data_IF_164553654196
#
_entry.id   IF_164553654196
#
_cell.length_a   1.000
_cell.length_b   1.000
_cell.length_c   1.000
_cell.angle_alpha   90.00
_cell.angle_beta   90.00
_cell.angle_gamma   90.00
#
_symmetry.space_group_name_H-M   'P 1'
#
loop_
_entity.id
_entity.type
_entity.pdbx_description
1 polymer ?
#
# COMPACT_ATOMS: atom_id res chain seq x y z
N UNK A 1 -13.26 -3.22 3.55
CA UNK A 1 -13.68 -3.39 5.49
C UNK A 1 -11.72 -2.87 5.52
N UNK A 2 -11.86 -1.82 6.57
CA UNK A 2 -10.85 -1.37 7.44
C UNK A 2 -10.10 -2.29 8.76
N UNK A 3 -9.08 -2.59 8.71
CA UNK A 3 -8.63 -3.34 9.66
C UNK A 3 -8.03 -2.55 10.91
N UNK A 4 -8.20 -3.31 11.86
CA UNK A 4 -7.61 -2.92 13.20
C UNK A 4 -6.07 -2.14 13.36
N UNK A 5 -5.99 -1.24 13.67
CA UNK A 5 -4.61 -0.23 13.97
C UNK A 5 -4.48 -0.09 12.42
N UNK A 6 -5.34 0.25 10.97
CA UNK A 6 -5.04 1.33 9.63
C UNK A 6 -5.24 2.40 10.17
N UNK A 7 -4.00 3.16 9.79
CA UNK A 7 -3.82 4.62 10.04
C UNK A 7 -4.90 4.78 9.06
N UNK A 8 -6.07 6.13 9.93
CA UNK A 8 -6.56 6.76 8.88
C UNK A 8 -6.40 8.48 8.73
N UNK A 9 -6.60 8.93 7.42
CA UNK A 9 -6.70 10.42 7.56
C UNK A 9 -7.86 11.32 8.22
N UNK A 10 -7.88 12.19 9.10
CA UNK A 10 -9.11 12.90 9.74
C UNK A 10 -9.06 14.26 8.73
N UNK A 11 -9.84 15.04 8.29
CA UNK A 11 -9.98 16.25 8.16
C UNK A 11 -11.55 16.59 8.71
N UNK A 12 -11.33 17.74 9.99
CA UNK A 12 -12.11 18.25 10.31
C UNK A 12 -12.46 19.55 9.90
N UNK A 13 -13.93 19.70 9.84
CA UNK A 13 -14.25 21.03 9.47
C UNK A 13 -14.93 21.75 10.54
N UNK A 14 -14.81 22.91 11.30
CA UNK A 14 -15.83 23.54 12.45
C UNK A 14 -16.60 24.00 11.45
N UNK A 15 -17.64 24.51 12.68
CA UNK A 15 -18.85 25.27 12.01
C UNK A 15 -18.86 26.63 11.07
N UNK A 16 -17.47 27.21 11.55
CA UNK A 16 -17.16 28.20 11.14
C UNK A 16 -16.05 27.92 9.40
N UNK A 17 -15.83 26.59 9.54
CA UNK A 17 -15.44 26.47 7.84
C UNK A 17 -13.71 26.32 7.86
N UNK A 18 -13.41 26.60 9.50
CA UNK A 18 -12.12 25.63 9.43
C UNK A 18 -11.15 24.53 9.29
N UNK A 19 -11.07 24.51 8.27
CA UNK A 19 -9.89 22.64 8.41
C UNK A 19 -8.78 22.92 9.15
N UNK A 20 -8.99 21.38 9.68
CA UNK A 20 -7.61 20.75 10.38
C UNK A 20 -7.34 19.15 10.15
N UNK A 21 -6.09 19.42 9.83
CA UNK A 21 -6.05 17.94 8.87
C UNK A 21 -4.78 16.72 10.47
N UNK A 22 -4.88 15.92 10.70
CA UNK A 22 -4.17 15.09 11.28
C UNK A 22 -4.29 13.91 10.84
N UNK A 23 -3.89 12.08 11.93
CA UNK A 23 -4.34 11.00 11.72
C UNK A 23 -4.50 10.56 12.98
N UNK A 24 -5.25 9.15 12.72
CA UNK A 24 -5.70 8.41 13.59
C UNK A 24 -5.81 7.24 13.66
N UNK A 25 -5.90 6.05 13.95
CA UNK A 25 -5.90 4.40 14.06
C UNK A 25 -7.36 4.53 13.93
N UNK A 26 -7.97 3.40 13.22
CA UNK A 26 -8.82 2.65 13.52
C UNK A 26 -9.12 1.39 14.70
N UNK A 27 -9.63 1.16 15.36
CA UNK A 27 -9.95 0.51 16.70
C UNK A 27 -11.08 -0.49 16.06
N UNK A 28 -12.29 -0.32 15.91
CA UNK A 28 -13.28 -1.18 15.54
C UNK A 28 -14.64 -0.17 15.52
N UNK A 29 -15.34 -1.23 14.96
CA UNK A 29 -16.74 -0.56 14.73
C UNK A 29 -17.63 -1.22 16.28
N UNK A 30 -18.62 -0.64 16.80
CA UNK A 30 -19.56 -1.64 17.71
C UNK A 30 -20.95 -1.65 17.04
N UNK A 31 -21.05 -2.87 16.56
CA UNK A 31 -22.41 -2.98 15.98
C UNK A 31 -22.71 -1.87 14.73
N UNK A 32 -23.57 -1.65 14.32
CA UNK A 32 -23.76 -0.77 13.50
C UNK A 32 -24.27 0.85 13.95
N UNK A 33 -23.24 1.18 15.47
CA UNK A 33 -24.11 1.85 16.22
C UNK A 33 -22.79 3.40 15.77
N UNK A 34 -21.53 2.54 16.02
CA UNK A 34 -20.79 3.54 16.62
C UNK A 34 -19.34 3.09 15.49
N UNK A 35 -18.19 4.04 15.37
CA UNK A 35 -16.92 3.52 14.93
C UNK A 35 -16.13 4.21 15.84
N UNK A 36 -15.28 3.39 16.21
CA UNK A 36 -14.17 3.54 17.59
C UNK A 36 -12.89 3.75 16.66
N UNK A 37 -12.09 4.77 16.84
CA UNK A 37 -10.39 5.66 16.68
C UNK A 37 -9.64 5.93 18.06
N UNK A 38 -8.63 5.61 17.80
CA UNK A 38 -7.54 6.44 18.78
C UNK A 38 -8.35 8.08 18.82
N UNK A 39 -7.59 8.25 19.79
CA UNK A 39 -7.37 9.95 20.09
C UNK A 39 -6.36 10.29 18.89
N UNK A 40 -6.60 11.50 18.05
CA UNK A 40 -5.07 11.58 17.59
C UNK A 40 -4.16 12.18 18.52
N UNK A 41 -2.58 12.00 18.26
CA UNK A 41 -1.55 12.40 18.86
C UNK A 41 -1.44 14.10 18.46
N UNK A 42 -1.98 15.02 19.26
CA UNK A 42 -1.97 16.85 18.74
C UNK A 42 -2.24 16.89 20.19
N UNK A 43 -1.98 18.40 20.12
CA UNK A 43 -2.00 19.34 21.61
C UNK A 43 -3.38 19.37 22.26
N UNK A 44 -3.50 19.48 23.25
CA UNK A 44 -4.95 19.21 23.90
C UNK A 44 -5.49 20.21 23.69
N UNK A 45 -4.66 21.84 23.48
CA UNK A 45 -5.67 22.93 23.10
C UNK A 45 -6.15 22.72 21.40
N UNK A 46 -5.68 21.48 20.55
CA UNK A 46 -6.50 21.49 19.17
C UNK A 46 -7.43 20.29 19.50
N UNK A 47 -6.97 19.43 20.46
CA UNK A 47 -7.99 18.43 20.70
C UNK A 47 -9.24 18.94 21.19
N UNK A 48 -9.16 19.93 22.27
CA UNK A 48 -10.62 20.60 22.70
C UNK A 48 -11.28 21.48 21.55
N UNK A 49 -10.25 22.46 20.37
CA UNK A 49 -11.18 23.24 19.63
C UNK A 49 -11.61 22.50 18.23
N UNK A 50 -10.91 21.50 18.17
CA UNK A 50 -11.22 20.69 17.04
C UNK A 50 -12.18 19.35 17.15
N UNK A 51 -12.20 18.56 18.18
CA UNK A 51 -12.75 17.51 18.26
C UNK A 51 -14.25 17.52 19.23
N UNK A 52 -14.59 18.22 19.16
CA UNK A 52 -16.01 18.62 19.47
C UNK A 52 -16.76 17.58 18.97
N UNK A 53 -17.77 17.15 19.88
CA UNK A 53 -18.95 16.17 19.92
C UNK A 53 -20.31 17.31 19.06
N UNK A 54 -20.89 16.96 17.51
CA UNK A 54 -21.03 17.13 16.73
C UNK A 54 -20.72 17.83 15.48
N UNK A 55 -19.09 17.93 15.84
CA UNK A 55 -18.44 18.19 14.65
C UNK A 55 -18.59 17.12 13.69
N UNK A 56 -18.40 17.38 12.44
CA UNK A 56 -17.76 16.73 11.03
C UNK A 56 -16.66 16.43 10.95
N UNK A 57 -16.42 15.12 10.61
CA UNK A 57 -15.02 15.08 9.95
C UNK A 57 -15.01 13.96 8.45
N UNK A 58 -14.19 14.21 8.22
CA UNK A 58 -13.74 13.52 6.41
C UNK A 58 -12.83 12.38 6.80
N UNK A 59 -12.98 10.89 6.83
CA UNK A 59 -12.13 10.08 6.73
C UNK A 59 -11.83 9.65 5.53
N UNK A 60 -10.10 9.42 5.13
CA UNK A 60 -9.88 8.48 4.52
C UNK A 60 -9.14 7.74 5.04
N UNK A 61 -9.24 5.88 4.49
CA UNK A 61 -8.73 4.90 4.94
C UNK A 61 -7.98 4.24 4.07
N UNK A 62 -7.05 3.29 4.24
CA UNK A 62 -6.85 2.32 2.99
C UNK A 62 -7.12 0.99 3.89
N UNK A 63 -7.68 0.16 2.89
CA UNK A 63 -7.54 -0.75 3.35
C UNK A 63 -6.39 -2.02 2.27
N UNK A 64 -6.46 -3.17 2.49
CA UNK A 64 -5.02 -3.57 2.56
C UNK A 64 -5.54 -5.21 1.59
N UNK A 65 -7.26 -4.79 2.28
CA UNK A 65 -7.62 -6.34 1.67
C UNK A 65 -7.74 -6.40 0.08
N UNK A 66 -7.30 -7.56 -0.51
CA UNK A 66 -7.21 -7.72 -2.32
C UNK A 66 -6.57 -6.39 -2.55
N UNK A 67 -7.18 -5.97 -3.49
CA UNK A 67 -6.28 -5.22 -4.53
C UNK A 67 -5.87 -3.44 -3.69
N UNK A 68 -6.50 -3.41 -2.63
CA UNK A 68 -6.30 -2.12 -1.85
C UNK A 68 -7.09 -1.17 -2.40
N UNK A 69 -7.84 -0.54 -1.17
CA UNK A 69 -8.86 0.26 -1.75
C UNK A 69 -8.85 1.68 -1.13
N UNK A 70 -8.90 2.63 -1.29
CA UNK A 70 -9.22 3.99 -0.99
C UNK A 70 -10.56 4.18 -0.41
N UNK A 71 -11.02 4.05 0.92
CA UNK A 71 -11.82 4.58 1.84
C UNK A 71 -12.25 5.65 2.12
N UNK A 72 -13.69 6.17 2.03
CA UNK A 72 -13.75 7.89 2.28
C UNK A 72 -14.90 8.12 2.58
N UNK A 73 -15.49 8.53 3.48
CA UNK A 73 -16.40 8.87 4.28
C UNK A 73 -16.76 9.80 5.38
N UNK A 74 -17.70 10.49 5.76
CA UNK A 74 -18.11 11.31 6.35
C UNK A 74 -18.86 11.13 7.75
N UNK A 75 -18.25 11.19 8.57
CA UNK A 75 -18.69 11.15 10.75
C UNK A 75 -18.93 11.91 11.02
N UNK A 76 -20.01 11.98 12.06
CA UNK A 76 -20.10 13.41 13.12
C UNK A 76 -19.47 12.14 14.06
N UNK A 77 -18.52 13.14 14.98
CA UNK A 77 -17.82 13.10 16.17
C UNK A 77 -19.28 13.52 17.14
N UNK A 78 -19.36 11.56 18.00
CA UNK A 78 -20.64 11.84 18.79
C UNK A 78 -20.35 12.11 20.15
N UNK A 79 -18.88 11.51 20.93
CA UNK A 79 -17.98 11.99 22.30
C UNK A 79 -16.77 11.46 22.02
N UNK A 80 -16.27 11.87 23.05
CA UNK A 80 -14.72 11.34 23.01
C UNK A 80 -14.87 10.62 24.54
N UNK A 81 -14.28 9.26 24.73
CA UNK A 81 -13.78 9.03 25.65
C UNK A 81 -12.41 9.17 25.98
N UNK A 82 -12.31 9.36 27.44
CA UNK A 82 -10.97 9.51 28.20
C UNK A 82 -10.58 8.14 28.61
N UNK A 83 -9.86 8.37 30.23
CA UNK A 83 -8.51 7.45 30.56
C UNK A 83 -10.00 6.26 31.08
N UNK A 84 -9.46 5.05 31.58
CA UNK A 84 -7.77 4.76 30.57
C UNK A 84 -7.94 4.61 29.75
N UNK A 85 -8.64 4.42 28.52
CA UNK A 85 -8.40 4.24 26.86
C UNK A 85 -9.38 5.48 26.44
N UNK A 86 -8.16 6.29 26.09
CA UNK A 86 -8.53 7.63 24.87
C UNK A 86 -9.54 7.26 23.59
N UNK A 87 -10.50 7.15 23.36
CA UNK A 87 -11.01 7.12 21.77
C UNK A 87 -11.98 7.84 21.62
N UNK A 88 -11.74 8.72 20.21
CA UNK A 88 -12.99 9.10 19.63
C UNK A 88 -14.06 8.31 19.12
N UNK A 89 -15.57 8.49 19.62
CA UNK A 89 -16.76 7.55 18.89
C UNK A 89 -17.37 7.97 17.57
N UNK A 90 -17.55 7.73 16.91
CA UNK A 90 -18.02 8.25 15.31
C UNK A 90 -19.19 7.87 15.21
N UNK A 91 -19.75 8.45 14.90
CA UNK A 91 -21.92 7.91 13.69
C UNK A 91 -21.18 6.79 12.65
N UNK A 92 -21.90 5.92 12.78
CA UNK A 92 -22.08 5.21 11.71
C UNK A 92 -21.98 6.43 10.10
N UNK A 93 -21.34 6.37 8.97
CA UNK A 93 -21.75 6.65 8.00
C UNK A 93 -23.03 6.40 7.36
N UNK A 94 -23.46 7.03 6.24
CA UNK A 94 -24.82 6.41 5.73
C UNK A 94 -23.85 6.44 4.54
N UNK A 95 -23.23 6.76 3.64
CA UNK A 95 -22.11 6.77 2.67
C UNK A 95 -21.36 6.83 2.77
N UNK A 96 -20.03 5.76 1.91
CA UNK A 96 -18.93 5.46 1.73
C UNK A 96 -18.82 5.47 0.35
N UNK A 97 -17.89 6.25 -0.09
CA UNK A 97 -16.81 6.17 -1.58
C UNK A 97 -15.65 5.00 -1.39
N UNK A 98 -15.92 4.36 -2.37
CA UNK A 98 -14.43 2.95 -1.95
C UNK A 98 -14.36 3.10 -3.45
N UNK A 99 -12.76 3.45 -3.58
CA UNK A 99 -11.95 3.54 -4.70
C UNK A 99 -11.08 2.40 -4.95
N UNK A 100 -10.87 1.88 -5.90
CA UNK A 100 -9.66 0.92 -6.32
C UNK A 100 -8.50 1.75 -6.19
N UNK A 101 -7.37 1.16 -5.13
CA UNK A 101 -5.92 2.11 -5.89
C UNK A 101 -5.25 1.45 -6.31
N UNK A 102 -5.31 0.41 -6.60
CA UNK A 102 -5.02 0.04 -7.94
C UNK A 102 -5.56 -0.57 -9.38
N UNK A 103 -5.14 -0.07 -10.59
CA UNK A 103 -5.93 -0.86 -11.69
C UNK A 103 -5.51 -2.16 -12.18
N UNK A 104 -4.71 -2.72 -11.40
CA UNK A 104 -4.48 -3.98 -11.86
C UNK A 104 -4.09 -5.09 -10.50
N UNK A 105 -4.39 -6.29 -10.56
CA UNK A 105 -4.60 -7.27 -9.66
C UNK A 105 -2.87 -7.40 -9.14
N UNK A 106 -2.08 -7.26 -7.63
CA UNK A 106 -0.95 -7.37 -8.07
C UNK A 106 -0.87 -9.06 -7.51
N UNK A 107 0.42 -10.20 -7.51
CA UNK A 107 0.27 -11.05 -6.91
C UNK A 107 2.08 -11.17 -6.11
N UNK A 108 1.75 -11.80 -4.91
CA UNK A 108 2.41 -12.33 -4.42
C UNK A 108 3.36 -12.97 -5.35
N UNK A 109 4.66 -13.10 -5.22
CA UNK A 109 5.95 -13.89 -6.07
C UNK A 109 7.24 -13.80 -5.18
N UNK A 110 7.87 -14.79 -4.75
CA UNK A 110 9.31 -14.98 -4.65
C UNK A 110 10.25 -15.39 -6.14
N UNK A 111 10.53 -14.48 -6.86
CA UNK A 111 11.40 -14.89 -7.93
C UNK A 111 13.13 -14.16 -7.94
N UNK A 112 14.10 -15.16 -7.84
CA UNK A 112 15.09 -14.33 -8.24
C UNK A 112 15.59 -13.97 -9.26
N UNK A 113 15.92 -12.58 -9.24
CA UNK A 113 15.99 -12.01 -10.53
C UNK A 113 17.67 -11.04 -10.76
N UNK A 114 17.96 -10.64 -11.90
CA UNK A 114 18.70 -9.67 -11.60
C UNK A 114 18.55 -8.22 -12.47
N UNK A 115 18.53 -7.23 -11.43
CA UNK A 115 18.57 -6.37 -12.00
C UNK A 115 19.07 -5.33 -13.13
N UNK A 116 19.06 -5.23 -14.05
CA UNK A 116 20.11 -4.23 -14.79
C UNK A 116 20.14 -2.59 -14.45
N UNK A 117 21.00 -1.95 -14.94
CA UNK A 117 21.65 -0.14 -15.03
C UNK A 117 22.57 -0.47 -16.14
N UNK A 118 22.22 -0.17 -17.59
CA UNK A 118 23.07 -0.63 -18.40
C UNK A 118 23.86 -1.97 -18.01
N UNK A 119 24.92 -2.00 -18.29
CA UNK A 119 25.98 -3.02 -18.09
C UNK A 119 25.94 -3.76 -16.97
N UNK A 120 25.35 -2.73 -15.60
CA UNK A 120 25.83 -3.46 -14.26
C UNK A 120 24.69 -3.97 -14.17
N UNK A 121 24.69 -5.40 -13.49
CA UNK A 121 24.00 -6.00 -12.93
C UNK A 121 23.99 -6.50 -11.60
N UNK A 122 22.78 -6.54 -10.52
CA UNK A 122 22.47 -6.60 -9.04
C UNK A 122 21.50 -7.59 -8.84
N UNK A 123 21.81 -8.69 -8.11
CA UNK A 123 21.14 -9.73 -7.41
C UNK A 123 20.01 -9.42 -6.77
N UNK A 124 19.00 -9.55 -7.25
CA UNK A 124 17.83 -9.07 -6.41
C UNK A 124 16.59 -10.34 -6.31
N UNK A 125 15.54 -9.90 -5.78
CA UNK A 125 14.06 -10.75 -5.36
C UNK A 125 13.10 -9.83 -5.66
N UNK A 126 11.95 -10.26 -6.70
CA UNK A 126 10.81 -9.86 -7.07
C UNK A 126 9.48 -10.44 -6.03
N UNK A 127 9.39 -9.38 -5.62
CA UNK A 127 8.21 -10.03 -3.90
C UNK A 127 7.10 -9.51 -4.27
N UNK A 128 6.26 -8.90 -5.44
CA UNK A 128 5.35 -8.76 -6.29
C UNK A 128 5.16 -7.97 -7.59
N UNK A 129 3.75 -8.93 -8.35
CA UNK A 129 4.42 -8.78 -9.94
C UNK A 129 2.36 -8.33 -10.18
N UNK A 130 2.87 -7.29 -11.49
CA UNK A 130 1.43 -7.31 -11.75
C UNK A 130 1.52 -7.04 -13.53
N UNK A 131 0.67 -6.99 -14.53
CA UNK A 131 0.98 -6.59 -15.62
C UNK A 131 1.45 -5.13 -15.95
N UNK A 132 1.76 -4.41 -14.65
CA UNK A 132 2.08 -3.10 -15.50
C UNK A 132 3.06 -2.46 -14.42
N UNK A 133 3.58 -3.53 -13.64
CA UNK A 133 4.63 -3.16 -12.72
C UNK A 133 5.05 -4.37 -11.72
N UNK A 134 6.04 -4.47 -10.99
CA UNK A 134 6.72 -5.46 -9.73
C UNK A 134 6.92 -4.49 -8.39
N UNK A 135 7.31 -5.39 -7.90
CA UNK A 135 8.32 -4.85 -6.69
C UNK A 135 9.58 -5.75 -6.29
N UNK A 136 10.65 -5.35 -6.40
CA UNK A 136 12.12 -6.19 -6.35
C UNK A 136 12.60 -5.39 -5.07
N UNK A 137 13.09 -6.43 -4.59
CA UNK A 137 14.25 -6.48 -2.84
C UNK A 137 15.81 -6.61 -3.37
N UNK A 138 16.98 -5.67 -3.38
CA UNK A 138 18.27 -5.64 -2.99
C UNK A 138 18.89 -5.68 -1.40
N UNK A 139 20.28 -6.29 -1.42
CA UNK A 139 20.45 -6.02 -0.15
C UNK A 139 21.16 -4.98 -0.30
N UNK A 140 21.16 -3.93 1.32
CA UNK A 140 21.52 -3.02 1.67
C UNK A 140 22.99 -2.61 0.78
N UNK A 141 24.01 -3.28 0.45
CA UNK A 141 24.85 -2.77 -0.05
C UNK A 141 25.48 -2.97 -1.19
N UNK A 142 24.08 -3.08 -2.19
CA UNK A 142 24.34 -3.50 -3.57
C UNK A 142 23.91 -1.97 -4.16
N UNK A 143 24.34 -1.53 -5.27
CA UNK A 143 24.36 0.05 -6.25
C UNK A 143 22.69 0.07 -5.82
N UNK A 144 22.60 0.85 -5.65
CA UNK A 144 21.13 1.82 -5.69
C UNK A 144 20.82 2.62 -6.80
N UNK A 145 19.63 1.61 -7.20
CA UNK A 145 18.41 2.61 -8.40
C UNK A 145 17.98 3.52 -7.80
N UNK A 146 17.80 4.63 -8.46
CA UNK A 146 17.31 5.97 -8.30
C UNK A 146 15.83 6.13 -9.14
N UNK A 147 14.91 7.06 -8.29
CA UNK A 147 13.64 6.84 -8.56
C UNK A 147 13.84 7.64 -10.58
N UNK A 148 13.32 7.06 -11.37
CA UNK A 148 13.21 7.84 -12.79
C UNK A 148 14.37 6.89 -13.42
N UNK A 149 15.47 6.18 -13.04
CA UNK A 149 16.01 5.32 -14.07
C UNK A 149 15.43 4.16 -14.41
N UNK A 150 15.60 3.94 -15.84
CA UNK A 150 15.54 2.56 -16.88
C UNK A 150 15.92 1.41 -16.03
N UNK A 151 15.49 0.46 -16.39
CA UNK A 151 15.59 -1.02 -15.13
C UNK A 151 15.12 -1.63 -16.35
N UNK A 152 16.10 -2.93 -16.37
CA UNK A 152 15.81 -4.31 -16.91
C UNK A 152 15.69 -5.67 -15.99
N UNK A 153 14.91 -6.29 -15.75
CA UNK A 153 15.18 -7.49 -14.67
C UNK A 153 14.81 -9.11 -15.43
N UNK A 154 16.24 -9.18 -15.40
CA UNK A 154 16.32 -10.98 -15.83
C UNK A 154 15.75 -12.12 -14.90
N UNK A 155 14.66 -12.76 -15.20
CA UNK A 155 14.94 -13.69 -14.07
C UNK A 155 15.41 -15.13 -14.24
N UNK A 156 15.96 -15.39 -12.90
CA UNK A 156 16.64 -16.57 -12.77
C UNK A 156 16.01 -17.54 -12.76
N UNK A 157 15.80 -18.51 -13.71
CA UNK A 157 15.15 -19.50 -13.77
C UNK A 157 16.33 -20.88 -13.36
N UNK A 158 15.56 -21.89 -12.34
CA UNK A 158 17.03 -23.19 -11.86
C UNK A 158 16.61 -24.03 -13.24
N UNK A 159 18.16 -24.71 -13.09
CA UNK A 159 18.72 -25.65 -13.89
C UNK A 159 17.80 -26.38 -14.73
N UNK A 160 16.58 -26.73 -14.10
CA UNK A 160 16.04 -27.19 -15.00
C UNK A 160 14.83 -26.87 -16.55
N UNK A 161 14.74 -25.15 -16.22
CA UNK A 161 13.98 -24.68 -16.85
C UNK A 161 14.25 -24.36 -18.04
N UNK A 162 13.71 -25.20 -19.27
CA UNK A 162 13.98 -25.15 -20.87
C UNK A 162 13.00 -23.77 -21.18
N UNK A 163 12.33 -23.22 -20.25
CA UNK A 163 11.69 -21.99 -20.43
C UNK A 163 12.64 -20.57 -20.71
N UNK A 164 12.53 -20.34 -21.76
CA UNK A 164 13.52 -19.15 -22.20
C UNK A 164 12.74 -17.25 -21.69
N UNK A 165 12.53 -16.78 -20.58
CA UNK A 165 11.60 -15.95 -20.33
C UNK A 165 12.49 -14.17 -20.66
N UNK A 166 11.37 -13.24 -21.33
CA UNK A 166 12.17 -12.04 -21.81
C UNK A 166 12.84 -11.18 -20.69
N UNK A 167 13.36 -10.34 -20.57
CA UNK A 167 13.51 -9.41 -19.70
C UNK A 167 12.02 -8.72 -19.45
N UNK A 168 11.87 -8.28 -18.21
CA UNK A 168 11.07 -6.94 -17.55
C UNK A 168 11.40 -5.60 -17.74
N UNK A 169 11.72 -4.86 -18.47
CA UNK A 169 11.83 -3.68 -18.34
C UNK A 169 10.88 -2.71 -18.45
N UNK A 170 11.40 -1.64 -17.64
CA UNK A 170 10.69 -0.07 -17.18
C UNK A 170 11.55 0.62 -15.92
N UNK A 171 10.59 1.24 -15.35
CA UNK A 171 11.31 2.37 -14.76
C UNK A 171 10.92 2.57 -13.72
N UNK A 172 11.90 2.85 -12.57
CA UNK A 172 11.90 2.69 -10.89
C UNK A 172 11.04 3.91 -10.44
N UNK A 173 9.86 3.70 -10.07
CA UNK A 173 8.63 4.90 -9.54
C UNK A 173 8.60 4.85 -8.00
N UNK A 174 9.49 4.17 -7.35
CA UNK A 174 9.32 4.26 -6.13
C UNK A 174 10.26 3.98 -5.49
N UNK A 175 11.43 4.13 -4.05
CA UNK A 175 12.52 3.78 -3.46
C UNK A 175 12.25 3.68 -2.01
N UNK A 176 12.21 2.89 -1.32
CA UNK A 176 12.54 2.84 0.30
C UNK A 176 13.39 2.04 0.76
N UNK A 177 14.27 2.36 1.67
CA UNK A 177 15.57 2.06 2.29
C UNK A 177 14.83 1.46 3.56
N UNK A 178 15.28 0.58 3.87
CA UNK A 178 15.83 -0.05 5.21
C UNK A 178 17.10 -0.07 5.74
N UNK A 179 17.42 -0.79 7.13
CA UNK A 179 18.84 -1.61 7.33
C UNK A 179 18.66 -3.09 6.95
N UNK A 180 17.87 -3.43 6.32
CA UNK A 180 17.78 -4.86 6.11
C UNK A 180 18.16 -4.91 4.66
N UNK A 181 17.40 -4.10 3.66
CA UNK A 181 17.14 -4.15 2.24
C UNK A 181 17.00 -2.79 1.48
N UNK A 182 16.71 -2.70 0.53
CA UNK A 182 16.19 -1.35 -0.37
C UNK A 182 15.13 -2.04 -1.10
N UNK A 183 14.19 -1.23 -1.47
CA UNK A 183 12.92 -2.09 -2.05
C UNK A 183 12.16 -1.15 -3.36
N UNK A 184 12.68 -1.63 -4.31
CA UNK A 184 12.09 -0.43 -5.32
C UNK A 184 10.55 -0.98 -6.21
N UNK A 185 9.56 0.00 -6.45
CA UNK A 185 8.89 -0.19 -7.45
C UNK A 185 9.34 0.25 -8.72
N UNK A 186 8.75 -0.60 -9.74
CA UNK A 186 9.27 -0.91 -11.08
C UNK A 186 7.57 -0.53 -11.84
N UNK A 187 7.40 0.79 -12.50
CA UNK A 187 7.02 0.79 -13.62
C UNK A 187 6.82 0.27 -14.87
N UNK A 188 6.09 -1.08 -15.09
CA UNK A 188 6.87 -1.07 -16.68
C UNK A 188 6.50 -0.54 -17.74
N UNK A 189 7.45 -0.97 -19.21
CA UNK A 189 7.01 0.12 -20.21
C UNK A 189 5.92 -0.86 -21.01
N UNK A 190 6.04 -0.63 -22.46
CA UNK A 190 5.18 -1.63 -22.97
C UNK A 190 5.62 -2.78 -23.48
N UNK A 191 6.89 -3.11 -23.60
CA UNK A 191 7.73 -4.38 -23.86
C UNK A 191 7.61 -5.47 -22.19
N UNK A 192 7.77 -4.47 -21.22
CA UNK A 192 7.89 -5.34 -19.90
C UNK A 192 6.28 -5.69 -19.56
N UNK A 193 5.11 -5.24 -19.79
CA UNK A 193 3.65 -4.98 -19.74
C UNK A 193 3.59 -6.64 -20.71
N UNK A 194 4.35 -6.83 -21.70
CA UNK A 194 4.13 -8.27 -22.83
C UNK A 194 4.59 -9.31 -22.08
N UNK A 195 5.97 -8.65 -21.77
CA UNK A 195 6.88 -10.05 -20.93
C UNK A 195 6.37 -10.27 -19.60
N UNK A 196 5.59 -9.11 -18.63
CA UNK A 196 5.05 -9.65 -17.62
C UNK A 196 3.66 -10.48 -17.51
N UNK A 197 3.11 -10.31 -18.61
CA UNK A 197 1.86 -10.90 -18.81
C UNK A 197 2.38 -12.60 -19.55
N UNK A 198 3.23 -12.48 -20.04
CA UNK A 198 4.08 -13.85 -20.32
C UNK A 198 4.39 -14.70 -18.96
N UNK A 199 5.08 -13.95 -18.26
CA UNK A 199 5.86 -14.39 -16.97
C UNK A 199 4.68 -14.98 -16.06
N UNK A 200 3.51 -14.26 -16.46
CA UNK A 200 2.27 -14.64 -15.37
C UNK A 200 1.70 -16.05 -15.67
N UNK A 201 1.89 -16.15 -17.04
CA UNK A 201 1.00 -17.43 -17.64
C UNK A 201 1.29 -18.72 -17.41
N UNK A 202 3.45 -18.42 -16.78
CA UNK A 202 4.20 -19.50 -16.51
C UNK A 202 4.38 -20.03 -14.81
N UNK A 203 3.49 -18.94 -14.13
CA UNK A 203 3.36 -18.83 -12.91
C UNK A 203 2.24 -19.86 -12.30
N UNK A 204 2.70 -20.72 -11.04
CA UNK A 204 1.45 -21.62 -10.84
C UNK A 204 1.01 -21.17 -9.38
N UNK A 205 -0.17 -21.24 -8.47
CA UNK A 205 -0.15 -20.79 -7.11
C UNK A 205 0.40 -22.02 -6.01
N UNK A 206 0.99 -21.98 -4.95
CA UNK A 206 1.39 -22.87 -4.24
C UNK A 206 0.83 -22.90 -3.19
N UNK A 207 -0.49 -22.30 -3.00
CA UNK A 207 -1.32 -22.12 -1.43
C UNK A 207 -0.87 -20.89 -0.91
N UNK A 208 -0.15 -19.89 -0.71
CA UNK A 208 -0.01 -18.64 -0.29
C UNK A 208 1.06 -17.77 -1.73
N UNK A 209 1.18 -18.13 -2.69
CA UNK A 209 2.02 -17.22 -3.41
C UNK A 209 2.39 -17.75 -4.98
N UNK A 210 2.61 -16.74 -5.96
CA UNK A 210 2.74 -17.29 -7.22
C UNK A 210 4.25 -18.02 -7.51
N UNK A 211 4.41 -19.31 -7.74
CA UNK A 211 5.94 -19.60 -8.15
C UNK A 211 5.95 -20.30 -9.54
N UNK A 212 6.91 -20.46 -10.10
CA UNK A 212 7.00 -20.39 -11.40
C UNK A 212 7.36 -22.19 -11.49
N UNK A 213 6.70 -22.61 -12.36
CA UNK A 213 6.19 -23.97 -12.98
C UNK A 213 7.43 -25.03 -13.09
N UNK A 214 7.70 -25.78 -11.86
CA UNK A 214 8.61 -26.81 -12.08
C UNK A 214 8.59 -27.67 -13.38
#
# INVERSE_FOLDING_TARGET
>A
MIEHGSEMTLNVTTPVGIKFLTTSKFIGSHSNNAILIEVPQISDEDLRFYFQAGFWINIKALSHRGEGAIIQFRSQISYRLGDPFPLLVLSVPSTMQVSQLRKEIRYEVNLSAKAYLGEIGVDCEIRDLSRGGCRFITTPMSRTFQVGEEVSLDIVLGKNGGVTLAPLKGKVCNLQRSTHYARYGVEFDDYGKVNAKSLLSHLTFDGTKLKLRS
#
